data_IF_340411689716
#
_entry.id   IF_340411689716
#
_cell.length_a   1.000
_cell.length_b   1.000
_cell.length_c   1.000
_cell.angle_alpha   90.00
_cell.angle_beta   90.00
_cell.angle_gamma   90.00
#
_symmetry.space_group_name_H-M   'P 1'
#
loop_
_entity.id
_entity.type
_entity.pdbx_description
1 polymer ?
#
# COMPACT_ATOMS: atom_id res chain seq x y z
N UNK A 1 -0.07 -4.65 40.31
CA UNK A 1 -1.00 -3.07 39.89
C UNK A 1 -0.50 -3.12 38.33
N UNK A 2 -1.42 -3.18 37.87
CA UNK A 2 -1.21 -3.06 35.75
C UNK A 2 -1.01 -1.46 35.62
N UNK A 3 -0.33 -0.92 34.94
CA UNK A 3 -0.89 -0.06 34.00
C UNK A 3 -1.09 -0.09 32.52
N UNK A 4 -2.16 0.18 32.44
CA UNK A 4 -2.41 0.17 31.21
C UNK A 4 -2.35 1.49 30.25
N UNK A 5 -1.23 1.33 29.96
CA UNK A 5 -1.07 2.30 28.53
C UNK A 5 -1.87 2.47 27.54
N UNK A 6 -2.91 3.49 27.98
CA UNK A 6 -3.96 3.63 26.93
C UNK A 6 -3.47 4.36 25.72
N UNK A 7 -3.01 3.97 24.65
CA UNK A 7 -2.70 4.61 23.26
C UNK A 7 -4.11 5.35 23.04
N UNK A 8 -4.51 6.54 23.14
CA UNK A 8 -5.44 7.16 22.77
C UNK A 8 -4.78 7.79 21.74
N UNK A 9 -5.08 7.06 20.19
CA UNK A 9 -5.08 7.91 19.09
C UNK A 9 -6.21 9.55 19.42
N UNK A 10 -5.41 10.11 19.32
CA UNK A 10 -6.11 11.23 19.46
C UNK A 10 -6.74 11.78 17.93
N UNK A 11 -7.73 11.46 17.64
CA UNK A 11 -8.56 12.25 16.19
C UNK A 11 -8.53 13.78 17.03
N UNK A 12 -7.90 14.53 16.52
CA UNK A 12 -7.75 15.80 16.14
C UNK A 12 -8.91 16.41 15.18
N UNK A 13 -9.82 16.31 15.71
CA UNK A 13 -10.89 17.14 15.50
C UNK A 13 -9.96 18.44 15.53
N UNK A 14 -9.70 19.13 14.31
CA UNK A 14 -9.63 20.12 13.81
C UNK A 14 -11.21 21.06 13.42
N UNK A 15 -11.89 21.75 14.33
CA UNK A 15 -13.14 22.66 14.03
C UNK A 15 -12.44 23.67 13.15
N UNK A 16 -12.84 23.55 12.00
CA UNK A 16 -12.97 24.78 11.10
C UNK A 16 -12.85 26.03 11.15
N UNK A 17 -12.40 27.14 11.62
CA UNK A 17 -12.62 28.40 11.61
C UNK A 17 -12.98 28.81 10.18
N UNK A 18 -13.75 29.58 10.25
CA UNK A 18 -14.27 29.97 8.34
C UNK A 18 -12.75 30.11 7.50
N UNK A 19 -12.63 28.96 6.33
CA UNK A 19 -12.40 29.11 5.29
C UNK A 19 -10.97 28.21 5.36
N UNK A 20 -11.16 27.23 6.09
CA UNK A 20 -10.01 25.99 5.93
C UNK A 20 -10.52 25.07 5.03
N UNK A 21 -9.70 24.72 3.90
CA UNK A 21 -10.26 23.71 2.98
C UNK A 21 -10.05 22.43 4.39
N UNK A 22 -11.22 21.92 3.95
CA UNK A 22 -11.53 20.53 5.03
C UNK A 22 -10.69 19.51 4.40
N UNK A 23 -9.60 19.17 4.50
CA UNK A 23 -8.66 18.41 3.88
C UNK A 23 -9.38 16.65 4.28
N UNK A 24 -10.34 15.98 3.00
CA UNK A 24 -10.91 14.92 3.12
C UNK A 24 -9.81 13.65 4.15
N UNK A 25 -10.19 12.55 4.26
CA UNK A 25 -9.51 11.14 4.25
C UNK A 25 -9.06 10.95 2.70
N UNK A 26 -7.92 10.80 2.40
CA UNK A 26 -7.44 10.25 0.88
C UNK A 26 -8.10 9.16 0.30
N UNK A 27 -8.78 8.70 -0.58
CA UNK A 27 -9.44 7.89 -1.27
C UNK A 27 -8.51 6.96 -2.08
N UNK A 28 -8.15 5.84 -0.91
CA UNK A 28 -7.16 4.69 -1.28
C UNK A 28 -7.80 3.68 -1.66
N UNK A 29 -8.10 3.18 -2.46
CA UNK A 29 -8.75 2.47 -3.31
C UNK A 29 -8.93 0.43 -3.00
N UNK A 30 -7.10 1.17 -2.79
CA UNK A 30 -6.50 -0.14 -2.79
C UNK A 30 -4.83 0.66 -2.30
N UNK A 31 -4.54 -0.12 -0.99
CA UNK A 31 -2.60 -0.80 -1.24
C UNK A 31 -2.39 -2.25 -1.35
N UNK A 32 -1.22 -2.00 -2.38
CA UNK A 32 -1.09 -3.13 -2.85
C UNK A 32 0.63 -3.50 -2.77
N UNK A 33 0.94 -4.50 -2.21
CA UNK A 33 2.29 -5.42 -2.29
C UNK A 33 2.95 -5.58 -3.37
N UNK A 34 3.66 -5.60 -4.05
CA UNK A 34 4.43 -6.05 -5.36
C UNK A 34 5.69 -5.80 -5.64
N UNK A 35 7.17 -6.70 -5.22
CA UNK A 35 8.06 -6.63 -5.71
C UNK A 35 8.35 -5.75 -6.94
N UNK A 36 7.63 -5.76 -7.88
CA UNK A 36 8.05 -5.25 -9.44
C UNK A 36 7.06 -3.94 -9.49
N UNK A 37 6.35 -3.32 -8.54
CA UNK A 37 6.20 -2.41 -8.42
C UNK A 37 4.61 -2.00 -9.79
N UNK A 38 4.81 -1.39 -10.80
CA UNK A 38 3.80 -0.98 -11.74
C UNK A 38 4.78 -1.99 -12.57
N UNK A 39 4.01 -3.05 -13.26
CA UNK A 39 4.16 -4.20 -14.31
C UNK A 39 3.53 -4.34 -15.10
N UNK A 40 3.20 -4.16 -16.65
CA UNK A 40 2.45 -5.06 -17.40
C UNK A 40 1.15 -4.96 -16.89
N UNK A 41 0.41 -6.64 -17.27
CA UNK A 41 -1.53 -6.29 -17.11
C UNK A 41 -2.24 -6.62 -15.72
N UNK A 42 -1.34 -6.21 -15.36
CA UNK A 42 -1.86 -6.22 -13.62
C UNK A 42 -1.81 -4.62 -13.13
N UNK A 43 -1.02 -4.01 -13.67
CA UNK A 43 -1.51 -2.52 -13.25
C UNK A 43 -3.06 -2.71 -13.68
N UNK A 44 -2.96 -2.71 -15.11
CA UNK A 44 -3.98 -2.43 -16.10
C UNK A 44 -5.19 -3.50 -15.50
N UNK A 45 -5.49 -4.08 -14.91
CA UNK A 45 -6.56 -5.13 -14.45
C UNK A 45 -7.03 -4.44 -13.07
N UNK A 46 -6.46 -4.26 -12.07
CA UNK A 46 -6.17 -3.60 -10.86
C UNK A 46 -6.98 -2.06 -11.39
N UNK A 47 -6.64 -1.59 -12.20
CA UNK A 47 -7.10 -0.43 -12.09
C UNK A 47 -8.35 -0.03 -12.71
N UNK A 48 -8.85 -1.05 -14.20
CA UNK A 48 -9.90 -0.99 -14.54
C UNK A 48 -11.02 -1.77 -13.42
N UNK A 49 -10.50 -2.74 -12.33
CA UNK A 49 -11.70 -2.99 -11.52
C UNK A 49 -11.94 -1.64 -10.32
N UNK A 50 -10.96 -1.03 -9.79
CA UNK A 50 -10.47 -0.11 -8.61
C UNK A 50 -11.42 0.89 -9.16
N UNK A 51 -11.22 1.46 -10.15
CA UNK A 51 -11.63 2.62 -11.05
C UNK A 51 -10.78 4.22 -10.70
N UNK A 52 -9.65 3.51 -10.61
CA UNK A 52 -8.64 4.29 -9.90
C UNK A 52 -8.08 5.57 -10.92
N UNK A 53 -7.89 7.03 -11.06
CA UNK A 53 -7.21 7.90 -11.98
C UNK A 53 -5.73 7.71 -11.06
N UNK A 54 -4.62 7.65 -10.06
CA UNK A 54 -3.70 7.73 -9.47
C UNK A 54 -3.31 6.48 -9.37
N UNK A 55 -1.87 5.92 -9.50
CA UNK A 55 -1.14 4.84 -8.81
C UNK A 55 0.29 5.61 -8.64
N UNK A 56 -0.18 6.03 -7.36
CA UNK A 56 1.10 6.28 -6.18
C UNK A 56 1.90 5.22 -5.92
N UNK A 57 3.47 5.34 -6.34
CA UNK A 57 4.47 4.18 -5.58
C UNK A 57 4.60 4.78 -5.27
N UNK A 58 5.15 3.64 -3.67
CA UNK A 58 5.83 4.50 -2.47
C UNK A 58 6.95 3.48 -2.14
N UNK A 59 8.38 3.69 -2.86
CA UNK A 59 9.36 3.38 -2.41
C UNK A 59 10.68 4.12 -2.66
N UNK A 60 11.20 4.53 -1.57
CA UNK A 60 12.58 4.89 -1.55
C UNK A 60 13.36 4.87 -2.51
N UNK A 61 13.96 3.22 -3.58
CA UNK A 61 14.84 3.87 -3.76
C UNK A 61 13.94 4.17 -5.92
N UNK A 62 12.84 3.92 -6.18
CA UNK A 62 12.18 4.66 -7.09
C UNK A 62 11.81 5.82 -7.24
N UNK A 63 11.54 6.44 -6.08
CA UNK A 63 11.33 8.05 -5.67
C UNK A 63 12.73 8.96 -6.51
N UNK A 64 13.84 8.10 -6.51
CA UNK A 64 15.53 9.40 -6.79
C UNK A 64 15.34 8.24 -8.48
N UNK A 65 14.62 7.31 -9.12
CA UNK A 65 15.37 6.54 -9.88
C UNK A 65 14.44 6.82 -11.42
N UNK A 66 14.83 7.84 -12.33
CA UNK A 66 14.06 8.31 -13.02
C UNK A 66 14.12 7.44 -14.78
N UNK A 67 14.81 6.91 -14.44
CA UNK A 67 14.96 5.24 -15.91
C UNK A 67 13.99 4.52 -15.01
N UNK A 68 13.81 4.08 -14.02
CA UNK A 68 12.51 3.27 -13.56
C UNK A 68 11.24 3.69 -13.48
N UNK A 69 11.28 5.00 -13.60
CA UNK A 69 10.01 5.73 -13.38
C UNK A 69 9.81 5.96 -14.92
N UNK A 70 10.65 6.09 -15.68
CA UNK A 70 10.21 6.00 -17.40
C UNK A 70 9.52 4.73 -17.56
N UNK A 71 10.49 3.53 -17.28
CA UNK A 71 9.48 2.23 -17.52
C UNK A 71 8.37 1.81 -16.78
N UNK A 72 8.59 2.55 -15.76
CA UNK A 72 6.92 1.96 -15.56
C UNK A 72 5.62 2.80 -15.88
N UNK A 73 6.12 4.05 -15.94
CA UNK A 73 5.10 4.90 -16.88
C UNK A 73 4.20 4.41 -18.34
N UNK A 74 5.10 3.68 -18.73
CA UNK A 74 4.85 2.82 -20.24
C UNK A 74 4.51 1.84 -19.69
N UNK A 75 4.66 1.25 -18.65
CA UNK A 75 3.49 0.08 -18.40
C UNK A 75 1.95 0.67 -16.99
N UNK A 76 2.21 1.58 -17.04
CA UNK A 76 0.88 2.17 -16.54
C UNK A 76 -0.21 2.11 -17.42
N UNK A 77 -1.97 2.17 -17.19
CA UNK A 77 -2.62 2.52 -17.82
C UNK A 77 -2.83 3.54 -18.65
N UNK A 78 -3.60 3.77 -19.72
CA UNK A 78 -3.50 5.28 -20.27
C UNK A 78 -4.39 5.97 -19.57
N UNK A 79 -4.55 7.24 -19.09
CA UNK A 79 -5.32 7.58 -18.57
C UNK A 79 -5.32 8.32 -17.07
N UNK A 80 -4.13 6.81 -16.65
CA UNK A 80 -3.77 7.43 -15.24
C UNK A 80 -2.45 7.68 -14.91
N UNK A 81 -2.42 8.63 -13.83
CA UNK A 81 -1.39 9.89 -13.65
C UNK A 81 -0.77 8.46 -12.64
N UNK A 82 0.54 9.14 -13.01
CA UNK A 82 1.84 8.28 -12.05
C UNK A 82 2.38 9.06 -10.86
N UNK A 83 2.36 8.92 -9.82
CA UNK A 83 3.58 9.25 -8.30
C UNK A 83 4.21 8.61 -8.06
N UNK A 84 5.79 8.97 -7.97
CA UNK A 84 6.75 7.94 -7.09
C UNK A 84 7.38 8.92 -5.97
N UNK A 85 7.00 8.41 -4.81
CA UNK A 85 7.56 9.67 -3.48
C UNK A 85 8.33 8.36 -2.66
N UNK A 86 9.10 8.59 -1.92
CA UNK A 86 9.84 8.42 -0.74
C UNK A 86 8.39 7.44 0.15
N UNK A 87 8.99 6.81 1.14
CA UNK A 87 8.17 6.47 2.19
C UNK A 87 7.40 7.88 2.76
N UNK A 88 8.17 8.79 3.67
CA UNK A 88 8.21 9.97 4.18
C UNK A 88 7.60 10.88 3.17
N UNK A 89 7.83 10.70 2.52
CA UNK A 89 6.98 11.94 1.26
C UNK A 89 5.55 11.37 1.14
N UNK A 90 5.77 10.13 1.01
CA UNK A 90 4.13 10.05 1.03
C UNK A 90 3.43 10.09 2.63
N UNK A 91 4.20 9.82 3.36
CA UNK A 91 3.48 9.99 4.95
C UNK A 91 3.06 11.50 4.61
N UNK A 92 4.43 12.71 4.32
CA UNK A 92 3.63 13.84 4.68
C UNK A 92 2.69 14.27 3.83
N UNK A 93 2.58 14.18 2.37
CA UNK A 93 1.82 14.21 1.82
C UNK A 93 -0.14 13.80 1.50
N UNK A 94 0.39 12.20 1.53
CA UNK A 94 -1.17 11.61 1.19
C UNK A 94 -2.43 12.13 1.88
N UNK A 95 -2.35 12.91 3.00
CA UNK A 95 -3.73 14.00 3.74
C UNK A 95 -3.78 15.14 2.53
N UNK A 96 -3.26 15.21 1.78
CA UNK A 96 -3.33 16.66 0.60
C UNK A 96 -3.75 16.45 -0.50
N UNK A 97 -4.26 14.54 -0.76
CA UNK A 97 -4.70 14.76 -1.96
C UNK A 97 -5.95 15.19 -2.11
N UNK A 98 -6.34 15.54 -3.31
CA UNK A 98 -8.07 15.58 -3.76
C UNK A 98 -8.88 14.89 -3.60
N UNK A 99 -10.18 15.00 -3.27
CA UNK A 99 -11.35 14.71 -3.46
C UNK A 99 -11.56 13.43 -4.87
N UNK A 100 -11.01 14.35 -5.80
CA UNK A 100 -11.43 13.43 -6.88
C UNK A 100 -10.05 12.75 -7.37
N UNK A 101 -9.05 12.42 -6.72
CA UNK A 101 -8.07 11.54 -6.60
C UNK A 101 -8.23 10.01 -5.63
N UNK A 102 -8.58 9.02 -7.29
CA UNK A 102 -8.93 7.88 -6.35
C UNK A 102 -7.68 6.85 -6.52
N UNK A 103 -6.99 6.51 -5.85
CA UNK A 103 -5.58 6.30 -5.46
C UNK A 103 -5.50 4.87 -5.46
N UNK A 104 -4.85 4.09 -6.27
CA UNK A 104 -3.84 2.47 -6.27
C UNK A 104 -2.35 2.98 -5.80
N UNK A 105 -2.43 2.56 -4.04
CA UNK A 105 -1.02 2.81 -3.88
C UNK A 105 -0.23 1.73 -3.74
N UNK A 106 0.83 1.53 -4.38
CA UNK A 106 1.64 0.32 -4.69
C UNK A 106 3.12 0.46 -3.87
N UNK A 107 3.54 -0.95 -3.08
CA UNK A 107 4.71 -0.60 -2.74
C UNK A 107 4.95 -2.33 -2.68
N UNK A 108 6.89 -1.79 -2.14
CA UNK A 108 7.32 -3.21 -2.93
C UNK A 108 7.48 -4.51 -1.41
N UNK A 109 7.38 -3.99 -0.36
CA UNK A 109 7.35 -5.41 0.87
C UNK A 109 6.44 -4.76 1.20
N UNK A 110 6.10 -5.47 2.67
CA UNK A 110 4.92 -5.38 3.65
C UNK A 110 5.72 -4.26 4.91
N UNK A 111 7.06 -4.32 5.07
CA UNK A 111 7.77 -3.42 5.38
C UNK A 111 7.49 -2.12 5.21
N UNK A 112 7.34 -1.83 3.98
CA UNK A 112 7.41 -0.37 3.16
C UNK A 112 5.87 0.02 4.00
N UNK A 113 4.90 -0.85 3.92
CA UNK A 113 3.58 -0.83 4.36
C UNK A 113 3.18 -0.65 5.56
N UNK A 114 3.61 -1.27 6.44
CA UNK A 114 4.03 -1.39 7.91
C UNK A 114 4.55 0.13 8.29
N UNK A 115 5.06 0.72 7.80
CA UNK A 115 5.80 1.94 7.69
C UNK A 115 5.14 2.87 7.56
N UNK A 116 4.37 2.96 6.26
CA UNK A 116 3.18 3.89 5.76
C UNK A 116 2.11 3.63 6.86
N UNK A 117 1.73 2.59 7.16
CA UNK A 117 0.52 2.88 8.26
C UNK A 117 1.03 3.33 9.68
N UNK A 118 2.42 2.76 10.29
CA UNK A 118 2.64 4.11 11.62
C UNK A 118 2.57 5.06 11.00
N UNK A 119 3.25 5.95 9.78
CA UNK A 119 2.98 7.24 9.46
C UNK A 119 1.74 7.70 9.51
N UNK A 120 0.47 6.89 9.58
CA UNK A 120 -0.65 7.68 9.70
C UNK A 120 -1.65 7.52 8.18
N UNK A 121 -0.81 6.84 7.44
CA UNK A 121 -1.29 6.73 6.12
C UNK A 121 -2.46 6.04 6.51
N UNK A 122 -4.10 6.14 5.60
CA UNK A 122 -5.08 5.41 6.19
C UNK A 122 -5.16 4.23 5.51
N UNK A 123 -4.74 3.41 5.67
CA UNK A 123 -4.48 2.09 4.92
C UNK A 123 -5.23 0.98 5.35
N UNK A 124 -6.64 0.75 5.16
CA UNK A 124 -7.65 -0.22 5.99
C UNK A 124 -7.23 -1.81 5.36
N UNK A 125 -6.99 -1.76 3.84
CA UNK A 125 -6.42 -3.50 3.36
C UNK A 125 -5.55 -2.98 2.51
N UNK A 126 -4.53 -4.16 2.37
CA UNK A 126 -3.61 -4.84 2.19
C UNK A 126 -3.45 -5.96 0.98
N UNK A 127 -3.66 -5.47 -0.38
CA UNK A 127 -3.26 -7.04 -1.18
C UNK A 127 -2.03 -7.43 -1.28
N UNK A 128 -1.73 -8.57 -0.83
CA UNK A 128 -0.54 -9.54 -0.96
C UNK A 128 -0.56 -9.78 -2.80
N UNK A 129 0.10 -9.14 -3.64
CA UNK A 129 -0.15 -9.41 -5.20
C UNK A 129 1.38 -10.22 -5.44
N UNK A 130 2.44 -10.04 -5.19
CA UNK A 130 3.52 -10.38 -5.79
C UNK A 130 4.73 -10.49 -4.29
N UNK A 131 5.00 -11.56 -4.12
CA UNK A 131 6.94 -11.28 -3.51
C UNK A 131 7.64 -12.59 -3.75
N UNK A 132 8.77 -12.39 -3.96
CA UNK A 132 9.61 -13.19 -5.30
C UNK A 132 10.18 -14.10 -4.33
N UNK A 133 10.55 -15.03 -4.66
CA UNK A 133 11.08 -16.19 -4.09
C UNK A 133 12.71 -15.84 -4.00
N UNK A 134 12.87 -16.26 -2.39
CA UNK A 134 14.39 -15.71 -2.54
C UNK A 134 15.36 -16.19 -1.24
N UNK A 135 16.68 -16.44 -0.92
CA UNK A 135 17.04 -17.27 -0.61
C UNK A 135 16.43 -16.53 1.49
N UNK A 136 16.45 -17.83 1.87
CA UNK A 136 15.93 -17.83 3.25
C UNK A 136 14.21 -17.76 3.46
N UNK A 137 13.69 -17.05 2.28
CA UNK A 137 12.25 -17.68 2.01
C UNK A 137 11.46 -18.65 1.81
N UNK A 138 10.07 -19.21 2.36
CA UNK A 138 9.55 -20.06 1.99
C UNK A 138 8.20 -19.49 1.20
N UNK A 139 7.85 -20.61 0.30
CA UNK A 139 6.71 -20.32 -0.37
C UNK A 139 5.07 -20.76 0.07
N UNK A 140 3.97 -19.82 0.58
CA UNK A 140 3.22 -19.31 0.96
C UNK A 140 2.00 -19.45 0.25
N UNK A 141 1.93 -19.13 -1.26
CA UNK A 141 0.93 -18.79 -2.05
C UNK A 141 1.65 -19.08 -3.62
N UNK A 142 0.86 -19.07 -4.71
CA UNK A 142 1.44 -19.58 -6.05
C UNK A 142 2.17 -18.18 -6.43
N UNK A 143 2.25 -16.85 -5.85
CA UNK A 143 3.15 -15.44 -6.00
C UNK A 143 3.91 -14.88 -5.19
N UNK A 144 3.67 -16.08 -3.66
CA UNK A 144 4.17 -15.25 -2.25
C UNK A 144 4.63 -16.40 -1.82
N UNK A 145 6.19 -15.32 -1.38
CA UNK A 145 7.20 -16.07 -0.83
C UNK A 145 7.62 -15.17 0.70
N UNK A 146 7.81 -15.63 1.53
CA UNK A 146 7.94 -14.37 2.83
C UNK A 146 9.11 -15.28 3.75
N UNK A 147 9.55 -14.67 4.57
CA UNK A 147 10.90 -15.39 5.49
C UNK A 147 9.73 -14.16 6.91
N UNK A 148 10.98 -14.84 7.85
CA UNK A 148 10.49 -14.33 9.43
C UNK A 148 10.47 -12.45 9.39
N UNK A 149 10.66 -11.49 8.65
CA UNK A 149 10.82 -10.46 8.37
C UNK A 149 9.45 -9.89 8.05
N UNK A 150 9.22 -10.26 7.30
CA UNK A 150 7.81 -10.31 6.01
C UNK A 150 6.68 -10.67 7.25
N UNK A 151 6.91 -12.06 8.24
CA UNK A 151 5.74 -12.29 8.55
C UNK A 151 5.17 -11.71 9.88
N UNK A 152 6.62 -10.89 10.16
CA UNK A 152 6.34 -9.98 11.68
C UNK A 152 6.17 -8.89 11.47
N UNK A 153 6.33 -8.39 10.01
CA UNK A 153 5.59 -6.76 9.61
C UNK A 153 4.11 -7.35 8.72
N UNK A 154 3.46 -8.66 8.38
CA UNK A 154 2.42 -8.73 8.33
C UNK A 154 1.30 -9.25 9.97
N UNK A 155 1.58 -9.70 10.62
CA UNK A 155 1.44 -9.72 12.23
C UNK A 155 0.92 -7.98 12.24
N UNK A 156 2.05 -7.60 13.17
CA UNK A 156 1.46 -6.16 13.19
C UNK A 156 1.21 -5.23 12.20
N UNK A 157 0.68 -5.50 11.43
CA UNK A 157 -0.06 -4.76 10.24
C UNK A 157 -1.77 -5.22 10.75
N UNK A 158 -2.15 -6.87 10.93
CA UNK A 158 -3.10 -6.65 11.83
C UNK A 158 -3.49 -6.59 12.68
N UNK A 159 -2.42 -6.46 13.78
CA UNK A 159 -2.47 -5.34 14.95
C UNK A 159 -2.97 -4.22 15.11
N UNK A 160 -2.46 -3.67 13.83
CA UNK A 160 -2.88 -2.27 13.76
C UNK A 160 -4.19 -2.02 12.96
N UNK A 161 -5.15 -3.47 12.46
CA UNK A 161 -6.67 -3.34 12.13
C UNK A 161 -6.12 -3.16 10.55
N UNK A 162 -5.35 -3.71 9.52
CA UNK A 162 -5.47 -3.77 8.44
C UNK A 162 -6.01 -4.86 8.37
N UNK A 163 -6.71 -5.39 7.34
CA UNK A 163 -7.16 -6.84 6.45
C UNK A 163 -5.96 -7.46 5.58
N UNK A 164 -5.63 -8.52 5.64
CA UNK A 164 -4.87 -9.05 4.55
C UNK A 164 -5.08 -9.78 3.24
N UNK A 165 -5.16 -9.78 2.06
CA UNK A 165 -5.81 -10.69 1.09
C UNK A 165 -4.70 -10.53 -0.28
N UNK A 166 -4.53 -12.15 -0.37
CA UNK A 166 -3.67 -12.96 -1.00
C UNK A 166 -4.56 -12.95 -2.12
N UNK A 167 -3.79 -11.82 -3.62
CA UNK A 167 -4.37 -12.04 -4.72
C UNK A 167 -3.59 -11.60 -5.51
N UNK A 168 -3.74 -12.28 -6.75
CA UNK A 168 -2.52 -11.85 -7.66
C UNK A 168 -2.99 -11.16 -8.62
N UNK A 169 -4.33 -11.09 -9.24
CA UNK A 169 -5.22 -10.01 -10.27
C UNK A 169 -6.36 -10.37 -9.77
N UNK A 170 -7.57 -8.67 -10.07
CA UNK A 170 -8.71 -8.98 -9.31
C UNK A 170 -9.86 -10.34 -10.17
N UNK A 171 -9.37 -10.93 -11.24
CA UNK A 171 -9.88 -12.14 -11.06
C UNK A 171 -9.58 -13.29 -10.77
N UNK A 172 -8.68 -13.83 -10.28
CA UNK A 172 -8.21 -14.92 -9.57
C UNK A 172 -9.24 -14.85 -8.00
N UNK A 173 -9.35 -16.45 -7.48
CA UNK A 173 -9.50 -16.94 -6.37
C UNK A 173 -8.61 -16.05 -4.74
N UNK A 174 -9.37 -14.98 -3.89
CA UNK A 174 -8.66 -15.16 -3.10
C UNK A 174 -7.89 -16.24 -1.98
N UNK A 175 -6.16 -16.28 -1.82
CA UNK A 175 -6.03 -17.40 -1.63
C UNK A 175 -5.38 -17.07 0.28
N UNK A 176 -5.72 -18.20 0.61
CA UNK A 176 -5.66 -18.42 2.02
C UNK A 176 -4.57 -17.49 3.10
N UNK A 177 -4.81 -16.43 3.64
CA UNK A 177 -4.18 -16.50 5.01
C UNK A 177 -3.20 -16.76 5.99
N UNK A 178 -3.99 -17.86 6.30
CA UNK A 178 -3.24 -18.40 7.18
C UNK A 178 -1.73 -18.92 7.29
N UNK A 179 -1.16 -19.18 5.54
CA UNK A 179 -0.10 -19.83 5.76
C UNK A 179 1.17 -18.84 5.55
N UNK A 180 0.61 -17.51 5.71
CA UNK A 180 1.60 -16.37 5.60
C UNK A 180 2.55 -16.90 7.42
N UNK A 181 1.62 -17.37 8.60
CA UNK A 181 1.52 -17.11 9.98
C UNK A 181 2.32 -18.72 9.88
N UNK A 182 2.56 -19.64 9.20
CA UNK A 182 2.96 -21.08 9.36
C UNK A 182 4.53 -21.33 9.52
#
# INVERSE_FOLDING_TARGET
>A
MSSAINFQIKRTYVQAKRGELVMGEPDIKLARIDNRLIHGQVATQWNGTLGTNLILVANDEVAGNKMRQGLMDMAAPSGVATRYFTLQKTIEVIHKASASQHIFLVAENPEDVLTLVKGGVPIKKVNIGNMHMAEGKRQVATSVAVDDKDVAAFRELQELGVTLEIRRVPTTPVEDISKLFE
#
